data_IF_267113206501
#
_entry.id   IF_267113206501
#
_cell.length_a   1.000
_cell.length_b   1.000
_cell.length_c   1.000
_cell.angle_alpha   90.00
_cell.angle_beta   90.00
_cell.angle_gamma   90.00
#
_symmetry.space_group_name_H-M   'P 1'
#
loop_
_entity.id
_entity.type
_entity.pdbx_description
1 polymer ?
#
# COMPACT_ATOMS: atom_id res chain seq x y z
N UNK A 1 0.15 -44.48 23.14
CA UNK A 1 0.67 -43.28 23.40
C UNK A 1 0.66 -42.24 22.18
N UNK A 2 -0.16 -41.97 21.72
CA UNK A 2 0.31 -41.21 20.57
C UNK A 2 -1.66 -40.33 20.09
N UNK A 3 -2.07 -40.06 20.92
CA UNK A 3 -3.12 -39.42 20.66
C UNK A 3 -3.51 -38.31 21.43
N UNK A 4 -2.63 -38.17 22.99
CA UNK A 4 -2.53 -36.71 23.64
C UNK A 4 -1.59 -35.44 22.75
N UNK A 5 -0.73 -36.40 22.08
CA UNK A 5 0.57 -35.14 21.38
C UNK A 5 0.30 -34.71 20.22
N UNK A 6 -1.30 -35.09 19.64
CA UNK A 6 -1.86 -34.66 18.75
C UNK A 6 -2.56 -33.18 18.98
N UNK A 7 -2.97 -32.99 20.73
CA UNK A 7 -3.86 -32.14 20.44
C UNK A 7 -3.08 -30.77 21.09
N UNK A 8 -1.99 -31.18 21.63
CA UNK A 8 -1.19 -29.85 22.25
C UNK A 8 -0.14 -29.55 21.07
N UNK A 9 -0.40 -29.81 19.76
CA UNK A 9 0.15 -29.03 18.94
C UNK A 9 -1.12 -27.38 18.22
N UNK A 10 -2.17 -28.04 17.89
CA UNK A 10 -3.25 -27.33 17.76
C UNK A 10 -3.53 -26.01 18.42
N UNK A 11 -3.24 -25.87 19.13
CA UNK A 11 -3.71 -24.96 20.46
C UNK A 11 -2.42 -24.05 19.99
N UNK A 12 -2.22 -23.16 18.88
CA UNK A 12 -1.06 -22.55 18.49
C UNK A 12 -2.30 -20.87 18.71
N UNK A 13 -2.02 -19.81 19.99
CA UNK A 13 -3.25 -18.96 19.61
C UNK A 13 -3.00 -18.06 18.50
N UNK A 14 -3.97 -18.13 18.04
CA UNK A 14 -4.11 -17.39 16.60
C UNK A 14 -4.12 -15.88 17.21
N UNK A 15 -2.97 -15.52 17.49
CA UNK A 15 -2.93 -13.78 17.25
C UNK A 15 -3.44 -13.53 17.18
N UNK A 16 -4.42 -12.32 17.46
CA UNK A 16 -4.83 -11.43 16.96
C UNK A 16 -4.41 -10.46 16.42
N UNK A 17 -3.85 -10.57 15.01
CA UNK A 17 -3.18 -9.76 14.49
C UNK A 17 -3.77 -8.41 14.33
N UNK A 18 -3.71 -7.49 15.57
CA UNK A 18 -4.11 -6.42 15.75
C UNK A 18 -4.13 -5.63 14.68
N UNK A 19 -5.03 -5.09 13.90
CA UNK A 19 -5.24 -4.78 13.00
C UNK A 19 -4.50 -3.40 12.71
N UNK A 20 -3.84 -2.75 12.73
CA UNK A 20 -2.94 -1.55 12.99
C UNK A 20 -4.03 -0.63 12.51
N UNK A 21 -4.58 -0.05 13.34
CA UNK A 21 -6.07 0.88 13.05
C UNK A 21 -4.52 2.17 12.76
N UNK A 22 -5.05 2.61 11.31
CA UNK A 22 -4.60 3.75 10.65
C UNK A 22 -4.78 4.93 10.88
N UNK A 23 -4.34 5.35 12.16
CA UNK A 23 -4.22 6.84 12.64
C UNK A 23 -3.51 8.07 12.00
N UNK A 24 -4.43 9.04 11.45
CA UNK A 24 -3.78 9.96 10.56
C UNK A 24 -3.26 10.98 11.50
N UNK A 25 -1.94 11.06 10.17
CA UNK A 25 -0.95 12.07 11.25
C UNK A 25 -1.95 13.61 11.94
N UNK A 26 -2.55 13.79 11.00
CA UNK A 26 -3.27 15.20 11.90
C UNK A 26 -3.79 15.00 13.64
N UNK A 27 -4.01 13.74 13.81
CA UNK A 27 -4.95 13.12 14.85
C UNK A 27 -3.60 12.74 16.14
N UNK A 28 -2.30 12.89 15.29
CA UNK A 28 -0.85 12.08 16.22
C UNK A 28 -0.30 13.53 16.73
N UNK A 29 -0.72 15.22 15.64
CA UNK A 29 0.49 15.74 16.06
C UNK A 29 -1.06 16.77 17.05
N UNK A 30 -0.43 17.19 18.37
CA UNK A 30 -0.96 18.36 18.91
C UNK A 30 -1.19 19.81 18.12
N UNK A 31 -2.03 20.35 17.93
CA UNK A 31 -2.92 21.04 17.17
C UNK A 31 -2.39 22.57 17.95
N UNK A 32 -1.67 22.58 19.02
CA UNK A 32 -1.80 23.51 20.05
C UNK A 32 -0.87 24.18 19.77
N UNK A 33 0.62 23.09 19.39
CA UNK A 33 2.22 22.99 19.72
C UNK A 33 2.80 23.52 18.71
N UNK A 34 3.43 25.15 18.85
CA UNK A 34 3.88 25.99 17.67
C UNK A 34 4.66 24.98 16.83
N UNK A 35 5.38 23.80 17.10
CA UNK A 35 6.18 23.24 16.14
C UNK A 35 5.52 22.89 14.69
N UNK A 36 3.97 22.29 14.82
CA UNK A 36 3.22 21.77 14.24
C UNK A 36 2.51 22.95 13.55
N UNK A 37 2.82 24.20 13.83
CA UNK A 37 1.82 25.29 12.99
C UNK A 37 2.02 25.53 11.57
N UNK A 38 2.93 25.29 10.81
CA UNK A 38 3.57 25.04 9.46
C UNK A 38 2.75 24.12 8.97
N UNK A 39 2.62 23.02 9.26
CA UNK A 39 2.40 21.67 8.73
C UNK A 39 0.75 22.02 9.13
N UNK A 40 0.06 22.21 9.90
CA UNK A 40 -1.25 22.83 9.89
C UNK A 40 -1.87 23.83 9.00
N UNK A 41 -1.30 25.35 9.10
CA UNK A 41 -1.12 26.17 7.89
C UNK A 41 -1.36 25.71 6.43
N UNK A 42 -0.26 25.11 6.15
CA UNK A 42 -0.18 24.69 4.85
C UNK A 42 -1.69 23.66 4.70
N UNK A 43 -1.77 22.70 5.70
CA UNK A 43 -3.00 21.82 5.24
C UNK A 43 -4.13 22.38 5.17
N UNK A 44 -4.30 23.31 5.78
CA UNK A 44 -5.65 24.64 5.92
C UNK A 44 -5.51 25.07 4.37
N UNK A 45 -4.35 25.57 4.30
CA UNK A 45 -4.08 26.67 2.88
C UNK A 45 -4.80 25.56 1.48
N UNK A 46 -4.37 23.83 1.73
CA UNK A 46 -4.70 23.45 0.30
C UNK A 46 -5.91 22.79 0.44
N UNK A 47 -6.56 22.81 1.97
CA UNK A 47 -8.32 22.25 1.99
C UNK A 47 -9.03 23.69 1.73
N UNK A 48 -8.53 24.81 1.92
CA UNK A 48 -9.26 25.85 1.51
C UNK A 48 -9.21 26.12 -0.23
N UNK A 49 -8.16 26.09 -0.54
CA UNK A 49 -8.14 25.90 -2.02
C UNK A 49 -9.25 24.54 -2.81
N UNK A 50 -8.90 23.73 -2.33
CA UNK A 50 -9.83 22.57 -2.96
C UNK A 50 -11.17 22.99 -2.34
N UNK A 51 -11.87 23.11 -1.43
CA UNK A 51 -13.15 24.08 -1.45
C UNK A 51 -13.34 24.98 -2.21
N UNK A 52 -12.80 26.25 -2.46
CA UNK A 52 -12.67 26.93 -3.08
C UNK A 52 -12.77 26.59 -4.91
N UNK A 53 -11.88 25.70 -5.37
CA UNK A 53 -12.37 24.75 -7.01
C UNK A 53 -13.21 24.00 -7.18
N UNK A 54 -13.84 23.40 -5.92
CA UNK A 54 -15.23 22.27 -6.05
C UNK A 54 -16.47 23.19 -5.82
N UNK A 55 -16.40 24.42 -5.09
CA UNK A 55 -17.67 25.06 -5.42
C UNK A 55 -18.14 25.85 -6.14
N UNK A 56 -16.30 25.83 -7.34
CA UNK A 56 -16.51 26.55 -8.86
C UNK A 56 -16.64 25.85 -9.92
N UNK A 57 -16.56 24.11 -9.53
CA UNK A 57 -16.31 22.92 -10.15
C UNK A 57 -17.92 22.27 -10.43
N UNK A 58 -18.98 22.11 -11.40
CA UNK A 58 -20.31 20.89 -11.59
C UNK A 58 -20.16 19.99 -10.36
N UNK A 59 -20.63 19.44 -9.66
CA UNK A 59 -20.85 18.45 -8.77
C UNK A 59 -20.64 16.86 -9.19
N UNK A 60 -20.81 16.56 -10.43
CA UNK A 60 -20.05 15.48 -11.17
C UNK A 60 -18.28 15.34 -11.37
N UNK A 61 -18.15 16.46 -11.98
CA UNK A 61 -16.88 16.67 -12.21
C UNK A 61 -16.00 16.86 -10.90
N UNK A 62 -16.41 17.42 -9.66
CA UNK A 62 -15.24 17.10 -8.51
C UNK A 62 -15.36 15.41 -7.80
N UNK A 63 -16.74 15.01 -8.33
CA UNK A 63 -16.89 12.96 -7.77
C UNK A 63 -15.58 12.49 -8.61
N UNK A 64 -15.55 12.78 -9.81
CA UNK A 64 -14.80 12.06 -11.18
C UNK A 64 -13.27 12.56 -10.53
N UNK A 65 -13.17 13.70 -10.14
CA UNK A 65 -11.47 13.89 -9.47
C UNK A 65 -11.49 12.85 -8.35
N UNK A 66 -12.11 13.27 -7.28
CA UNK A 66 -12.14 12.03 -6.18
C UNK A 66 -11.99 11.03 -6.20
N UNK A 67 -12.75 10.66 -7.27
CA UNK A 67 -12.33 8.77 -7.18
C UNK A 67 -11.25 8.08 -8.19
N UNK A 68 -10.64 9.41 -9.34
CA UNK A 68 -9.54 9.27 -9.88
C UNK A 68 -7.90 9.01 -8.94
N UNK A 69 -8.02 10.15 -7.79
CA UNK A 69 -7.07 10.51 -6.58
C UNK A 69 -7.60 9.32 -6.12
N UNK A 70 -8.24 8.71 -5.86
CA UNK A 70 -8.46 7.54 -4.95
C UNK A 70 -7.98 6.09 -5.77
N UNK A 71 -7.29 6.15 -6.76
CA UNK A 71 -6.27 5.48 -8.06
C UNK A 71 -7.70 4.42 -8.45
N UNK A 72 -8.92 4.99 -8.85
CA UNK A 72 -9.83 3.86 -9.10
C UNK A 72 -9.23 4.46 -11.02
N UNK A 73 -9.83 2.79 -11.90
CA UNK A 73 -9.29 3.42 -13.09
C UNK A 73 -10.44 4.13 -13.64
N UNK A 74 -10.44 4.76 -15.14
CA UNK A 74 -11.69 5.38 -15.61
C UNK A 74 -12.74 4.77 -16.08
N UNK A 75 -12.22 3.41 -16.58
CA UNK A 75 -13.56 2.33 -17.00
C UNK A 75 -14.43 1.98 -15.20
N UNK A 76 -13.72 1.61 -14.49
CA UNK A 76 -14.13 1.22 -13.51
C UNK A 76 -15.36 3.07 -12.33
N UNK A 77 -15.03 4.27 -12.63
CA UNK A 77 -15.49 5.35 -12.36
C UNK A 77 -16.21 5.32 -13.61
N UNK A 78 -16.25 5.22 -14.69
CA UNK A 78 -17.73 5.29 -15.83
C UNK A 78 -18.74 4.06 -15.27
N UNK A 79 -18.39 3.24 -14.62
CA UNK A 79 -19.39 1.89 -14.30
C UNK A 79 -20.07 2.71 -12.94
N UNK A 80 -18.95 3.40 -11.61
CA UNK A 80 -19.55 3.47 -10.52
C UNK A 80 -20.61 4.18 -10.88
N UNK A 81 -20.43 5.50 -11.79
CA UNK A 81 -21.05 6.97 -12.02
C UNK A 81 -22.27 7.02 -12.92
N UNK A 82 -22.55 5.45 -13.78
CA UNK A 82 -23.31 5.25 -15.10
C UNK A 82 -23.08 6.24 -15.99
N UNK A 83 -21.84 6.71 -16.39
CA UNK A 83 -21.33 7.28 -17.54
C UNK A 83 -20.91 6.48 -18.80
N UNK A 84 -20.59 7.49 -19.54
CA UNK A 84 -19.52 6.48 -21.07
C UNK A 84 -18.22 7.13 -20.37
N UNK A 85 -17.36 6.13 -20.98
CA UNK A 85 -15.89 6.49 -20.58
C UNK A 85 -15.27 7.31 -21.16
N UNK A 86 -15.98 7.68 -22.35
CA UNK A 86 -15.58 9.08 -22.99
C UNK A 86 -15.73 10.13 -22.40
N UNK A 87 -16.45 10.40 -21.64
CA UNK A 87 -17.01 11.65 -20.81
C UNK A 87 -15.73 11.84 -19.48
N UNK A 88 -15.69 10.42 -19.14
CA UNK A 88 -14.93 10.59 -17.72
C UNK A 88 -13.48 10.74 -18.35
N UNK A 89 -13.09 10.39 -19.39
CA UNK A 89 -11.96 11.11 -20.01
C UNK A 89 -11.59 12.44 -19.94
N UNK A 90 -13.30 12.75 -21.00
CA UNK A 90 -12.92 14.40 -21.05
C UNK A 90 -12.88 14.86 -19.99
N UNK A 91 -13.51 15.06 -19.23
CA UNK A 91 -13.87 15.55 -17.63
C UNK A 91 -12.42 15.48 -17.08
N UNK A 92 -11.54 14.43 -17.25
CA UNK A 92 -10.22 14.58 -16.67
C UNK A 92 -9.11 15.39 -17.25
N UNK A 93 -9.60 15.81 -18.74
CA UNK A 93 -8.46 16.52 -19.13
C UNK A 93 -9.00 18.23 -19.35
N UNK A 94 -9.95 17.99 -18.79
CA UNK A 94 -10.00 19.77 -18.09
C UNK A 94 -9.25 20.53 -17.28
N UNK A 95 -8.63 21.70 -17.76
CA UNK A 95 -7.32 22.17 -16.95
C UNK A 95 -7.97 22.09 -15.72
N UNK A 96 -9.51 22.41 -15.05
CA UNK A 96 -9.64 23.64 -14.11
C UNK A 96 -9.82 21.86 -13.16
N UNK A 97 -9.83 20.64 -13.76
CA UNK A 97 -10.26 19.61 -13.18
C UNK A 97 -8.71 18.70 -12.68
N UNK A 98 -8.41 19.27 -13.59
CA UNK A 98 -6.55 18.67 -13.16
C UNK A 98 -5.96 19.49 -12.51
N UNK A 99 -6.18 21.02 -12.54
CA UNK A 99 -5.92 21.35 -10.92
C UNK A 99 -6.52 20.66 -9.71
N UNK A 100 -7.91 20.25 -9.83
CA UNK A 100 -7.98 20.11 -8.31
C UNK A 100 -7.81 18.69 -8.07
N UNK A 101 -7.25 17.87 -9.06
CA UNK A 101 -6.91 16.06 -8.81
C UNK A 101 -5.04 16.64 -8.47
N UNK A 102 -4.52 17.58 -9.27
CA UNK A 102 -3.09 17.47 -8.72
C UNK A 102 -3.12 17.82 -6.54
N UNK A 103 -4.00 19.25 -6.85
CA UNK A 103 -4.48 19.91 -5.22
C UNK A 103 -4.64 18.83 -4.23
N UNK A 104 -5.99 17.99 -4.62
CA UNK A 104 -6.01 16.71 -3.96
C UNK A 104 -4.54 15.51 -3.58
N UNK A 105 -4.20 15.22 -4.36
CA UNK A 105 -3.17 14.71 -4.73
C UNK A 105 -1.93 15.29 -3.58
N UNK A 106 -1.39 16.80 -3.24
CA UNK A 106 -1.02 17.19 -2.57
C UNK A 106 -1.22 17.26 -1.55
N UNK A 107 -2.61 17.24 -1.05
CA UNK A 107 -3.44 17.09 0.31
C UNK A 107 -3.01 15.49 0.62
N UNK A 108 -2.72 15.05 -0.11
CA UNK A 108 -2.97 13.75 0.32
C UNK A 108 -1.74 13.20 0.66
N UNK A 109 -0.62 13.68 -0.02
CA UNK A 109 0.79 13.33 0.03
C UNK A 109 1.66 13.79 1.42
N UNK A 110 0.66 15.31 1.89
CA UNK A 110 0.98 16.14 3.21
C UNK A 110 0.35 15.12 4.32
N UNK A 111 -0.77 14.38 4.17
CA UNK A 111 -1.61 13.23 5.02
C UNK A 111 -0.91 12.43 5.35
N UNK A 112 -0.12 11.42 3.87
CA UNK A 112 0.52 10.14 4.36
C UNK A 112 1.87 10.34 4.40
N UNK A 113 2.36 11.55 4.63
CA UNK A 113 3.33 11.80 5.04
C UNK A 113 4.46 11.51 4.51
N UNK A 114 5.94 11.70 4.23
CA UNK A 114 7.11 11.23 2.99
C UNK A 114 6.86 10.31 2.54
N UNK A 115 6.33 9.99 1.25
CA UNK A 115 6.69 8.88 0.53
C UNK A 115 7.25 8.45 0.49
N UNK A 116 7.40 6.72 0.30
CA UNK A 116 8.69 6.31 0.53
C UNK A 116 9.84 6.37 -0.55
N UNK A 117 10.05 7.01 -1.49
CA UNK A 117 11.24 7.53 -2.19
C UNK A 117 11.90 9.06 -1.19
N UNK A 118 11.05 9.87 -0.61
CA UNK A 118 11.22 10.83 0.30
C UNK A 118 11.69 10.07 1.54
N UNK A 119 11.47 9.25 2.14
CA UNK A 119 11.92 8.67 3.63
C UNK A 119 13.06 8.14 2.59
N UNK A 120 13.29 7.44 1.40
CA UNK A 120 14.73 6.87 1.28
C UNK A 120 15.62 8.52 1.03
N UNK A 121 15.04 9.13 0.62
CA UNK A 121 15.73 10.36 0.08
C UNK A 121 16.54 11.04 1.58
N UNK A 122 15.47 11.57 2.35
CA UNK A 122 15.71 11.70 4.09
C UNK A 122 16.91 10.89 4.60
N UNK A 123 16.36 9.59 5.10
CA UNK A 123 17.43 8.76 5.19
C UNK A 123 19.12 8.99 4.69
N UNK A 124 18.84 8.98 3.23
CA UNK A 124 19.85 9.18 3.04
C UNK A 124 21.24 10.26 3.21
N UNK A 125 20.19 11.50 3.22
CA UNK A 125 20.74 12.54 3.78
C UNK A 125 21.19 12.66 5.18
N UNK A 126 20.43 12.20 6.03
CA UNK A 126 21.06 11.65 7.27
C UNK A 126 22.40 11.14 7.19
N UNK A 127 22.42 9.52 6.45
CA UNK A 127 23.45 9.34 6.40
C UNK A 127 25.03 9.74 6.01
N UNK A 128 24.45 11.30 4.85
CA UNK A 128 25.25 11.48 4.54
C UNK A 128 26.24 12.73 5.24
N UNK A 129 25.19 13.51 6.25
CA UNK A 129 25.62 14.45 7.25
C UNK A 129 25.86 14.43 8.24
N UNK A 130 25.80 12.78 8.60
CA UNK A 130 26.49 12.57 9.92
C UNK A 130 27.55 11.21 9.54
N UNK A 131 28.19 11.38 8.55
CA UNK A 131 29.25 10.36 8.18
C UNK A 131 30.30 9.99 8.87
N UNK A 132 30.71 11.57 9.58
CA UNK A 132 32.29 11.83 9.43
C UNK A 132 32.04 11.97 11.40
N UNK A 133 30.65 12.61 11.67
CA UNK A 133 30.59 13.25 13.31
C UNK A 133 29.98 12.38 14.16
N UNK A 134 28.83 11.25 13.82
CA UNK A 134 28.17 10.52 14.34
C UNK A 134 27.82 9.03 13.43
N UNK A 135 29.05 8.25 13.40
CA UNK A 135 29.23 7.09 12.50
C UNK A 135 27.75 6.25 12.89
N UNK A 136 27.50 5.89 14.14
CA UNK A 136 26.40 5.30 14.98
C UNK A 136 24.83 5.77 13.68
N UNK A 137 24.75 6.88 13.48
CA UNK A 137 23.29 7.29 13.19
C UNK A 137 23.47 7.11 11.72
N UNK A 138 24.22 7.35 11.03
CA UNK A 138 24.39 6.88 9.69
C UNK A 138 24.26 5.31 9.27
N UNK A 139 24.89 4.57 9.92
CA UNK A 139 24.61 3.02 10.16
C UNK A 139 22.98 2.78 10.54
N UNK A 140 22.74 3.27 11.14
CA UNK A 140 21.52 2.94 11.62
C UNK A 140 20.57 4.05 10.35
N UNK A 141 20.74 5.14 10.01
CA UNK A 141 19.79 5.23 8.46
C UNK A 141 20.16 4.48 7.40
N UNK A 142 21.77 4.12 6.99
CA UNK A 142 21.55 3.21 6.29
C UNK A 142 20.66 1.65 6.15
N UNK A 143 21.04 1.27 7.60
CA UNK A 143 19.90 -0.02 8.22
C UNK A 143 18.76 -0.02 7.70
N UNK A 144 18.27 1.09 7.92
CA UNK A 144 16.32 1.60 7.64
C UNK A 144 16.57 1.85 5.94
N UNK A 145 17.25 2.38 5.08
CA UNK A 145 17.33 2.22 3.83
C UNK A 145 17.27 1.12 3.75
N UNK A 146 18.00 0.30 3.97
CA UNK A 146 18.12 -1.18 3.11
C UNK A 146 16.81 -1.96 3.85
N UNK A 147 16.59 -2.07 4.76
CA UNK A 147 15.08 -2.47 5.21
C UNK A 147 13.59 -2.25 4.23
N UNK A 148 13.78 -0.81 4.01
CA UNK A 148 12.87 -0.43 2.76
C UNK A 148 13.27 -1.01 1.30
N UNK A 149 14.34 -1.01 1.08
CA UNK A 149 15.07 -1.48 -0.31
C UNK A 149 14.27 -3.32 -0.49
N UNK A 150 14.30 -3.63 0.76
CA UNK A 150 14.13 -5.71 0.68
C UNK A 150 15.83 -6.18 0.46
N UNK A 151 16.65 -5.65 0.44
CA UNK A 151 18.15 -6.15 0.59
C UNK A 151 18.18 -7.34 1.90
N UNK A 152 17.28 -6.71 2.82
CA UNK A 152 17.30 -7.64 3.87
C UNK A 152 15.74 -9.19 3.70
N UNK A 153 15.49 -9.07 2.43
CA UNK A 153 14.68 -10.44 2.53
C UNK A 153 15.70 -11.48 2.72
N UNK A 154 15.61 -12.21 3.71
CA UNK A 154 16.18 -13.11 3.91
C UNK A 154 15.56 -14.18 2.91
N UNK A 155 16.10 -14.47 1.98
CA UNK A 155 16.10 -15.69 0.92
C UNK A 155 15.20 -16.92 2.07
N UNK A 156 14.32 -16.98 2.63
CA UNK A 156 13.51 -18.05 2.70
C UNK A 156 13.77 -18.97 1.69
N UNK A 157 14.49 -19.04 1.00
CA UNK A 157 14.92 -20.73 0.32
C UNK A 157 14.48 -21.89 0.95
N UNK A 158 13.23 -22.00 1.84
CA UNK A 158 12.92 -23.45 2.18
C UNK A 158 12.71 -24.23 0.70
N UNK A 159 13.11 -25.34 0.06
CA UNK A 159 12.63 -26.12 -0.26
C UNK A 159 11.54 -26.11 -0.48
N UNK A 160 10.85 -25.78 -1.54
CA UNK A 160 9.09 -26.16 -1.80
C UNK A 160 9.33 -27.61 -1.63
N UNK A 161 9.44 -28.45 -1.30
CA UNK A 161 9.53 -30.51 -1.53
C UNK A 161 7.71 -30.73 -2.05
N UNK A 162 7.97 -30.36 -3.14
CA UNK A 162 6.76 -30.97 -3.71
C UNK A 162 6.12 -32.21 -3.42
N UNK A 163 5.87 -32.31 -2.32
CA UNK A 163 5.06 -34.06 -2.03
C UNK A 163 3.67 -34.28 -3.52
N UNK A 164 4.35 -34.40 -4.53
CA UNK A 164 2.91 -34.89 -5.66
C UNK A 164 2.78 -36.32 -5.01
N UNK A 165 1.64 -36.12 -4.34
CA UNK A 165 0.70 -37.48 -4.53
C UNK A 165 -0.15 -37.80 -5.17
N UNK A 166 0.72 -38.73 -5.97
CA UNK A 166 -0.11 -39.25 -7.59
C UNK A 166 -1.07 -39.91 -7.03
N UNK A 167 -2.18 -39.75 -7.10
CA UNK A 167 -3.20 -40.58 -6.60
C UNK A 167 -3.38 -41.37 -7.73
N UNK A 168 -2.81 -42.63 -7.48
CA UNK A 168 -3.29 -43.46 -8.90
C UNK A 168 -4.30 -44.52 -9.32
N UNK A 169 -5.75 -43.89 -8.03
CA UNK A 169 -7.20 -44.50 -9.02
C UNK A 169 -7.42 -44.28 -10.08
N UNK A 170 -7.41 -42.78 -10.85
CA UNK A 170 -8.03 -42.39 -11.57
C UNK A 170 -7.17 -42.61 -13.43
N UNK A 171 -5.87 -43.66 -13.14
CA UNK A 171 -6.21 -44.12 -14.47
C UNK A 171 -6.67 -44.99 -14.86
N UNK A 172 -7.66 -45.27 -16.02
CA UNK A 172 -7.91 -46.55 -16.26
C UNK A 172 -6.86 -47.62 -16.88
N UNK A 173 -7.27 -49.04 -16.18
CA UNK A 173 -6.18 -49.74 -16.16
C UNK A 173 -6.30 -50.47 -18.06
N UNK A 174 -5.36 -49.86 -18.41
CA UNK A 174 -5.22 -50.09 -19.92
C UNK A 174 -5.55 -51.52 -20.05
N UNK A 175 -5.97 -52.49 -21.17
CA UNK A 175 -6.10 -54.22 -21.32
C UNK A 175 -4.46 -54.21 -21.77
N UNK A 176 -3.31 -54.54 -20.90
CA UNK A 176 -2.36 -54.53 -21.09
C UNK A 176 -1.25 -55.68 -19.77
N UNK A 177 -2.25 -56.14 -18.54
CA UNK A 177 -1.69 -56.52 -17.81
C UNK A 177 -2.55 -58.17 -17.13
N UNK A 178 -3.41 -58.51 -18.78
CA UNK A 178 -4.11 -59.53 -18.51
C UNK A 178 -3.13 -60.75 -19.19
N UNK A 179 -2.18 -60.67 -19.16
CA UNK A 179 -1.70 -62.11 -19.93
C UNK A 179 0.04 -62.07 -19.38
N UNK A 180 0.33 -62.83 -18.10
CA UNK A 180 0.99 -63.92 -17.79
C UNK A 180 0.09 -64.72 -17.11
N UNK A 181 -0.26 -65.98 -17.63
CA UNK A 181 -0.15 -67.11 -17.36
C UNK A 181 0.41 -67.68 -17.42
N UNK A 182 1.43 -68.64 -16.24
CA UNK A 182 2.62 -69.24 -15.97
C UNK A 182 2.96 -69.63 -15.12
#
# INVERSE_FOLDING_TARGET
>A
MDAELQALLDESPQGDVATAVFVPPEELLDREDPANDRFFRSLYNQRAHINTLSRKLPPRNVQVARLHVQGMRGKEIATKLNYAQTTISAILQKPRVQNLVDLLRRANALIEGPNLAVRKNLLWRIAANNEHNEPAVTLAAIRELNKIDGAYQEKINAPTQVTVIINQDLLPKTQLDAHDDG
#
